data_IF_350625986134
#
_entry.id   IF_350625986134
#
_cell.length_a   1.000
_cell.length_b   1.000
_cell.length_c   1.000
_cell.angle_alpha   90.00
_cell.angle_beta   90.00
_cell.angle_gamma   90.00
#
_symmetry.space_group_name_H-M   'P 1'
#
loop_
_entity.id
_entity.type
_entity.pdbx_description
1 polymer ?
#
# COMPACT_ATOMS: atom_id res chain seq x y z
N UNK A 1 16.62 -39.35 -9.31
CA UNK A 1 15.99 -39.23 -7.92
C UNK A 1 15.81 -37.70 -7.82
N UNK A 2 14.91 -37.05 -8.19
CA UNK A 2 14.31 -35.58 -8.33
C UNK A 2 14.20 -34.77 -7.07
N UNK A 3 15.35 -33.51 -6.63
CA UNK A 3 14.89 -32.75 -5.45
C UNK A 3 15.02 -31.30 -6.30
N UNK A 4 14.15 -30.95 -6.81
CA UNK A 4 13.64 -29.84 -7.39
C UNK A 4 12.44 -29.31 -6.44
N UNK A 5 12.41 -27.76 -6.26
CA UNK A 5 11.61 -26.89 -5.81
C UNK A 5 11.26 -26.72 -3.99
N UNK A 6 11.46 -25.68 -3.65
CA UNK A 6 11.70 -24.65 -3.63
C UNK A 6 12.16 -24.00 -2.58
N UNK A 7 12.95 -22.60 -2.93
CA UNK A 7 12.40 -21.41 -2.93
C UNK A 7 13.31 -20.43 -3.33
N UNK A 8 12.93 -19.29 -4.22
CA UNK A 8 12.51 -17.84 -4.24
C UNK A 8 14.43 -17.36 -4.09
N UNK A 9 14.69 -17.31 -5.49
CA UNK A 9 15.42 -16.05 -5.76
C UNK A 9 14.72 -15.26 -5.46
N UNK A 10 14.81 -14.46 -4.67
CA UNK A 10 14.71 -12.82 -4.39
C UNK A 10 15.73 -12.16 -3.66
N UNK A 11 17.06 -12.58 -4.13
CA UNK A 11 17.88 -11.44 -3.46
C UNK A 11 18.05 -9.97 -4.69
N UNK A 12 17.29 -9.26 -3.74
CA UNK A 12 17.60 -7.55 -4.06
C UNK A 12 18.90 -7.15 -4.31
N UNK A 13 19.48 -7.54 -4.81
CA UNK A 13 20.56 -6.93 -5.44
C UNK A 13 20.37 -5.36 -5.40
N UNK A 14 20.22 -4.42 -4.58
CA UNK A 14 20.16 -2.96 -5.02
C UNK A 14 21.29 -2.65 -5.61
N UNK A 15 21.21 -3.10 -6.78
CA UNK A 15 22.13 -2.43 -7.68
C UNK A 15 21.95 -0.72 -7.75
N UNK A 16 22.94 0.13 -7.34
CA UNK A 16 22.85 1.31 -7.14
C UNK A 16 22.66 1.92 -8.51
N UNK A 17 21.44 2.15 -8.95
CA UNK A 17 20.94 2.88 -10.71
C UNK A 17 20.68 4.09 -9.96
N UNK A 18 21.70 4.82 -10.29
CA UNK A 18 21.47 6.26 -10.12
C UNK A 18 20.81 7.15 -11.10
N UNK A 19 19.20 6.31 -11.56
CA UNK A 19 18.46 6.88 -12.50
C UNK A 19 18.01 8.65 -12.11
N UNK A 20 18.52 9.12 -13.78
CA UNK A 20 17.82 10.90 -13.14
C UNK A 20 16.35 10.98 -13.64
N UNK A 21 15.67 10.91 -12.78
CA UNK A 21 14.39 11.83 -13.05
C UNK A 21 14.00 13.77 -13.05
N UNK A 22 13.33 13.97 -13.87
CA UNK A 22 13.46 15.74 -13.40
C UNK A 22 11.75 15.75 -13.79
N UNK A 23 11.23 15.94 -12.60
CA UNK A 23 9.62 16.49 -12.03
C UNK A 23 9.56 18.61 -12.72
N UNK A 24 8.58 18.11 -13.44
CA UNK A 24 8.36 20.20 -13.50
C UNK A 24 7.13 20.25 -12.44
N UNK A 25 7.00 20.96 -11.72
CA UNK A 25 6.46 22.23 -11.03
C UNK A 25 6.85 23.17 -10.63
N UNK A 26 6.01 23.84 -10.31
CA UNK A 26 5.55 25.61 -10.34
C UNK A 26 6.98 25.86 -9.17
N UNK A 27 7.30 26.85 -9.16
CA UNK A 27 8.59 27.18 -8.05
C UNK A 27 8.48 27.67 -6.32
N UNK A 28 6.74 27.45 -6.32
CA UNK A 28 6.47 27.32 -5.13
C UNK A 28 6.52 26.28 -4.30
N UNK A 29 5.87 25.12 -5.17
CA UNK A 29 5.88 24.33 -5.05
C UNK A 29 7.52 23.09 -4.75
N UNK A 30 8.01 23.41 -6.04
CA UNK A 30 9.66 23.37 -5.60
C UNK A 30 10.72 23.58 -4.01
N UNK A 31 10.10 25.27 -3.94
CA UNK A 31 10.55 25.59 -2.34
C UNK A 31 9.76 25.08 -1.16
N UNK A 32 8.55 24.86 -1.50
CA UNK A 32 7.73 23.86 -0.47
C UNK A 32 8.66 22.37 -0.28
N UNK A 33 8.44 21.65 -1.43
CA UNK A 33 9.14 20.43 -1.31
C UNK A 33 10.54 20.46 -0.53
N UNK A 34 11.47 21.30 -0.89
CA UNK A 34 12.64 21.87 -0.31
C UNK A 34 12.98 21.74 1.35
N UNK A 35 11.71 22.90 1.86
CA UNK A 35 11.50 23.39 3.01
C UNK A 35 10.93 21.71 3.91
N UNK A 36 9.76 21.05 3.23
CA UNK A 36 9.63 19.68 3.85
C UNK A 36 11.01 18.70 4.00
N UNK A 37 11.48 18.80 2.87
CA UNK A 37 12.95 17.81 2.88
C UNK A 37 13.85 18.01 4.31
N UNK A 38 14.03 19.34 4.56
CA UNK A 38 15.16 19.96 5.01
C UNK A 38 14.30 19.62 6.68
N UNK A 39 13.46 19.70 6.94
CA UNK A 39 12.54 19.38 8.13
C UNK A 39 12.86 18.99 8.40
N UNK A 40 12.60 17.23 7.31
CA UNK A 40 12.97 15.77 7.59
C UNK A 40 14.30 15.13 8.02
N UNK A 41 15.40 16.05 7.38
CA UNK A 41 16.39 15.93 6.96
C UNK A 41 16.47 14.82 6.04
N UNK A 42 15.83 15.16 5.13
CA UNK A 42 16.08 14.40 3.89
C UNK A 42 16.23 14.78 2.14
N UNK A 43 16.80 14.29 1.24
CA UNK A 43 16.79 15.35 -0.39
C UNK A 43 15.02 15.24 -0.66
N UNK A 44 14.88 16.14 -1.65
CA UNK A 44 13.33 16.00 -1.91
C UNK A 44 12.90 14.70 -3.09
N UNK A 45 14.65 14.28 -3.62
CA UNK A 45 14.66 13.27 -4.27
C UNK A 45 14.45 11.71 -3.53
N UNK A 46 14.86 11.46 -2.30
CA UNK A 46 14.39 10.55 -1.23
C UNK A 46 13.34 10.82 -0.63
N UNK A 47 12.53 12.02 -0.13
CA UNK A 47 11.66 12.11 0.12
C UNK A 47 10.03 11.31 -1.21
N UNK A 48 10.33 11.88 -2.28
CA UNK A 48 9.36 11.74 -3.54
C UNK A 48 9.91 9.86 -3.94
N UNK A 49 10.88 9.35 -3.89
CA UNK A 49 11.16 8.26 -3.83
C UNK A 49 10.32 7.35 -2.66
N UNK A 50 10.35 7.77 -1.44
CA UNK A 50 9.29 6.84 -0.88
C UNK A 50 7.83 6.94 -0.87
N UNK A 51 7.55 8.38 -0.60
CA UNK A 51 6.14 8.44 -1.36
C UNK A 51 5.24 7.68 -2.66
N UNK A 52 6.78 7.64 -3.82
CA UNK A 52 5.81 6.50 -5.18
C UNK A 52 5.74 5.56 -4.17
N UNK A 53 7.23 4.66 -3.87
CA UNK A 53 7.00 3.81 -3.04
C UNK A 53 5.61 2.95 -2.23
N UNK A 54 5.06 3.86 -1.60
CA UNK A 54 3.72 4.24 -0.58
C UNK A 54 2.69 3.84 -1.86
N UNK A 55 2.92 4.50 -2.82
CA UNK A 55 1.51 4.50 -3.61
C UNK A 55 1.80 2.95 -4.31
N UNK A 56 3.25 2.91 -5.08
CA UNK A 56 3.08 1.47 -5.27
C UNK A 56 2.79 0.24 -4.86
N UNK A 57 3.34 0.45 -3.28
CA UNK A 57 2.43 -0.83 -2.40
C UNK A 57 1.06 -0.67 -2.00
N UNK A 58 0.15 -0.05 -2.18
CA UNK A 58 -0.93 0.85 -1.50
C UNK A 58 -1.75 -0.37 -3.06
N UNK A 59 -1.26 -0.71 -4.28
CA UNK A 59 -2.37 -1.17 -5.11
C UNK A 59 -1.95 -2.84 -4.89
N UNK A 60 -0.93 -3.40 -4.13
CA UNK A 60 -0.54 -4.37 -3.75
C UNK A 60 -1.59 -4.80 -2.97
N UNK A 61 -1.86 -3.96 -2.00
CA UNK A 61 -3.07 -4.80 -1.18
C UNK A 61 -4.22 -4.76 -1.21
N UNK A 62 -4.68 -4.33 -2.34
CA UNK A 62 -5.99 -5.29 -3.24
C UNK A 62 -6.41 -6.32 -3.33
N UNK A 63 -5.36 -7.37 -3.23
CA UNK A 63 -5.13 -8.42 -3.13
C UNK A 63 -5.24 -9.49 -2.49
N UNK A 64 -4.98 -9.37 -1.27
CA UNK A 64 -5.17 -10.44 0.08
C UNK A 64 -5.52 -9.21 1.07
N UNK A 65 -7.04 -9.95 1.54
CA UNK A 65 -8.06 -9.40 2.65
C UNK A 65 -6.78 -9.92 3.63
N UNK A 66 -6.78 -9.91 5.13
CA UNK A 66 -6.27 -10.35 5.86
C UNK A 66 -7.07 -11.49 6.10
N UNK A 67 -6.10 -12.34 7.18
CA UNK A 67 -6.45 -13.99 7.30
C UNK A 67 -7.68 -13.75 8.22
N UNK A 68 -7.92 -13.03 9.44
CA UNK A 68 -9.33 -12.98 9.89
C UNK A 68 -10.23 -12.19 9.22
N UNK A 69 -10.16 -11.43 8.21
CA UNK A 69 -11.13 -10.92 7.14
C UNK A 69 -11.50 -11.71 5.91
N UNK A 70 -10.45 -12.27 5.80
CA UNK A 70 -10.83 -13.81 5.06
C UNK A 70 -11.64 -14.37 5.59
N UNK A 71 -11.50 -15.20 6.54
CA UNK A 71 -12.35 -15.95 7.71
C UNK A 71 -13.54 -15.58 7.52
N UNK A 72 -14.00 -14.29 8.31
CA UNK A 72 -15.31 -13.81 8.04
C UNK A 72 -16.10 -13.55 6.59
N UNK A 73 -15.06 -12.84 5.67
CA UNK A 73 -15.87 -13.53 4.36
C UNK A 73 -16.37 -14.76 3.90
N UNK A 74 -15.73 -15.61 4.28
CA UNK A 74 -15.83 -17.33 3.70
C UNK A 74 -17.34 -17.36 4.54
N UNK A 75 -17.35 -16.94 6.15
CA UNK A 75 -18.40 -17.68 6.83
C UNK A 75 -19.76 -16.95 5.95
N UNK A 76 -19.84 -15.29 5.66
CA UNK A 76 -20.65 -15.17 5.19
C UNK A 76 -21.27 -15.65 3.26
N UNK A 77 -20.33 -15.99 3.04
CA UNK A 77 -20.45 -16.82 1.57
C UNK A 77 -22.00 -17.70 1.36
N UNK A 78 -22.39 -17.35 0.63
CA UNK A 78 -23.38 -17.63 0.28
C UNK A 78 -25.23 -17.25 0.76
N UNK A 79 -24.64 -16.12 1.95
CA UNK A 79 -25.65 -15.44 2.92
C UNK A 79 -26.06 -14.29 1.80
N UNK A 80 -27.41 -13.72 2.03
CA UNK A 80 -27.43 -12.35 1.47
C UNK A 80 -27.61 -11.34 2.55
N UNK A 81 -26.54 -10.99 2.98
CA UNK A 81 -26.04 -10.19 3.56
C UNK A 81 -25.85 -8.71 2.95
N UNK A 82 -26.93 -7.71 2.96
CA UNK A 82 -26.79 -6.47 2.22
C UNK A 82 -26.30 -5.20 3.35
N UNK A 83 -25.52 -4.41 3.21
CA UNK A 83 -25.46 -3.00 3.89
C UNK A 83 -26.59 -2.77 5.21
N UNK A 84 -27.56 -2.65 4.55
CA UNK A 84 -29.17 -2.33 5.12
C UNK A 84 -29.65 -3.34 6.67
N UNK A 85 -29.20 -4.77 6.16
CA UNK A 85 -29.30 -5.50 6.95
C UNK A 85 -28.60 -5.78 8.20
N UNK A 86 -27.31 -5.20 8.02
CA UNK A 86 -26.41 -4.77 9.19
C UNK A 86 -26.93 -3.49 9.81
N UNK A 87 -27.12 -2.81 9.08
CA UNK A 87 -27.78 -1.42 9.68
C UNK A 87 -28.84 -1.59 10.61
N UNK A 88 -29.94 -2.41 9.76
CA UNK A 88 -30.88 -2.30 10.89
C UNK A 88 -30.74 -3.39 12.44
N UNK A 89 -30.33 -4.64 11.83
CA UNK A 89 -29.62 -5.28 13.02
C UNK A 89 -29.03 -4.38 14.15
N UNK A 90 -28.26 -3.73 13.56
CA UNK A 90 -27.13 -2.52 14.59
C UNK A 90 -28.68 -1.41 15.57
N UNK A 91 -30.10 -1.15 14.82
CA UNK A 91 -30.81 -0.42 15.02
C UNK A 91 -31.65 -1.30 16.06
N UNK A 92 -31.47 -2.03 15.91
CA UNK A 92 -32.32 -3.54 17.05
C UNK A 92 -31.59 -3.81 18.20
N UNK A 93 -30.44 -3.83 18.43
CA UNK A 93 -29.44 -3.96 19.38
C UNK A 93 -29.23 -2.96 19.91
N UNK A 94 -28.66 -1.76 19.91
CA UNK A 94 -28.66 -0.24 20.60
C UNK A 94 -29.76 0.77 20.02
N UNK A 95 -30.51 0.77 19.40
CA UNK A 95 -32.13 1.48 19.90
C UNK A 95 -32.89 0.73 20.59
#
# INVERSE_FOLDING_TARGET
MLCILTDVLGGHIVRHMNSKLTLRMDEGLIALAKAEAAQRGKSVSQMIGEFIDVLGHAEKSKGKLPPVTSSLRGVLKGSDVSEESHKKHLREKYG
#
